data_IF_735856972965
#
_entry.id   IF_735856972965
#
_cell.length_a   1.000
_cell.length_b   1.000
_cell.length_c   1.000
_cell.angle_alpha   90.00
_cell.angle_beta   90.00
_cell.angle_gamma   90.00
#
_symmetry.space_group_name_H-M   'P 1'
#
loop_
_entity.id
_entity.type
_entity.pdbx_description
1 polymer ?
#
# COMPACT_ATOMS: atom_id res chain seq x y z
N UNK A 1 0.91 8.15 19.19
CA UNK A 1 2.12 6.93 18.97
C UNK A 1 2.60 6.77 17.13
N UNK A 2 4.31 6.79 17.29
CA UNK A 2 4.19 7.22 15.80
C UNK A 2 4.09 6.14 14.82
N UNK A 3 3.50 6.48 13.73
CA UNK A 3 2.92 5.26 12.65
C UNK A 3 3.64 4.64 12.34
N UNK A 4 3.89 3.60 12.21
CA UNK A 4 5.59 2.96 11.65
C UNK A 4 5.23 3.15 10.06
N UNK A 5 6.20 3.86 9.39
CA UNK A 5 6.25 3.97 8.41
C UNK A 5 7.15 2.72 7.72
N UNK A 6 6.45 2.21 6.46
CA UNK A 6 6.95 1.34 5.55
C UNK A 6 7.09 1.55 4.20
N UNK A 7 8.18 0.56 3.95
CA UNK A 7 7.68 0.52 2.06
C UNK A 7 6.42 0.15 1.80
N UNK A 8 6.21 1.08 1.09
CA UNK A 8 5.01 0.79 -0.08
C UNK A 8 4.90 -0.48 -0.70
N UNK A 9 5.79 -0.88 -1.31
CA UNK A 9 6.16 -2.62 -1.89
C UNK A 9 5.66 -3.63 -0.50
N UNK A 10 6.24 -3.53 0.44
CA UNK A 10 6.08 -4.14 1.67
C UNK A 10 4.62 -4.25 2.11
N UNK A 11 4.13 -3.39 2.22
CA UNK A 11 3.20 -2.91 3.08
C UNK A 11 1.60 -3.67 2.33
N UNK A 12 1.90 -3.34 0.89
CA UNK A 12 1.20 -3.77 -0.47
C UNK A 12 1.34 -5.77 -0.19
N UNK A 13 2.41 -5.94 -0.16
CA UNK A 13 2.74 -7.94 -0.07
C UNK A 13 1.72 -8.18 1.39
N UNK A 14 2.13 -7.51 2.03
CA UNK A 14 1.68 -7.67 3.62
C UNK A 14 0.22 -7.32 3.85
N UNK A 15 -0.39 -6.61 3.12
CA UNK A 15 -1.67 -6.94 3.00
C UNK A 15 -2.43 -7.42 1.74
N UNK A 16 -2.11 -8.23 1.30
CA UNK A 16 -2.25 -9.79 0.50
C UNK A 16 -2.71 -8.68 -0.63
N UNK A 17 -2.17 -8.14 -0.87
CA UNK A 17 -2.50 -7.10 -2.54
C UNK A 17 -1.92 -7.88 -3.94
N UNK A 18 -0.68 -8.09 -3.62
CA UNK A 18 0.29 -8.99 -4.43
C UNK A 18 0.75 -9.87 -3.88
N UNK A 19 0.81 -10.92 -4.52
CA UNK A 19 1.72 -12.14 -4.11
C UNK A 19 3.11 -12.13 -3.66
N UNK A 20 3.55 -10.74 -4.11
CA UNK A 20 5.26 -10.68 -3.49
C UNK A 20 5.63 -9.22 -4.00
N UNK A 21 6.88 -9.00 -2.87
CA UNK A 21 6.73 -7.58 -2.51
C UNK A 21 7.31 -6.90 -4.56
N UNK A 22 8.01 -7.88 -5.52
CA UNK A 22 8.23 -7.33 -6.94
C UNK A 22 7.29 -7.15 -7.71
N UNK A 23 6.19 -7.96 -7.24
CA UNK A 23 4.91 -7.60 -7.99
C UNK A 23 4.55 -6.72 -7.63
N UNK A 24 3.93 -6.44 -6.29
CA UNK A 24 3.49 -4.71 -6.01
C UNK A 24 4.47 -4.12 -6.47
N UNK A 25 6.11 -4.29 -6.76
CA UNK A 25 6.89 -2.86 -6.88
C UNK A 25 6.44 -2.37 -8.30
N UNK A 26 6.58 -3.60 -9.23
CA UNK A 26 5.76 -3.74 -10.52
C UNK A 26 4.77 -2.81 -10.98
N UNK A 27 3.62 -3.04 -10.13
CA UNK A 27 2.15 -2.46 -10.48
C UNK A 27 2.29 -1.18 -10.13
N UNK A 28 3.48 -0.62 -8.70
CA UNK A 28 3.42 0.36 -8.62
C UNK A 28 4.34 1.46 -9.66
N UNK A 29 5.53 0.95 -10.42
CA UNK A 29 5.71 1.37 -11.29
C UNK A 29 4.67 1.19 -13.00
N UNK A 30 4.22 0.90 -12.98
CA UNK A 30 3.05 0.61 -13.78
C UNK A 30 2.09 1.80 -13.55
N UNK A 31 1.77 2.69 -12.29
CA UNK A 31 1.10 3.39 -12.04
C UNK A 31 -0.18 2.71 -11.67
N UNK A 32 -0.41 1.73 -11.26
CA UNK A 32 -1.41 0.55 -10.79
C UNK A 32 -1.70 1.21 -9.59
N UNK A 33 -0.86 1.80 -8.64
CA UNK A 33 -1.50 1.66 -7.48
C UNK A 33 -1.42 2.87 -7.15
N UNK A 34 -2.64 3.12 -5.45
CA UNK A 34 -2.69 4.52 -5.25
C UNK A 34 -2.91 4.54 -3.95
N UNK A 35 -2.03 5.70 -3.03
CA UNK A 35 -1.54 5.90 -1.78
C UNK A 35 -2.89 7.22 -1.52
N UNK A 36 -4.27 7.01 -0.70
CA UNK A 36 -4.96 7.83 -0.94
C UNK A 36 -5.70 8.15 -2.09
N UNK A 37 -5.26 9.90 -2.22
CA UNK A 37 -5.92 10.66 -3.89
C UNK A 37 -4.61 10.23 -4.77
N UNK A 38 -3.44 10.23 -4.40
CA UNK A 38 -2.27 10.18 -5.34
C UNK A 38 -1.57 8.88 -5.64
N UNK A 39 -1.19 9.03 -6.98
CA UNK A 39 -0.80 8.12 -7.48
C UNK A 39 0.50 7.67 -6.43
N UNK A 40 1.09 6.12 -6.54
CA UNK A 40 2.13 5.72 -5.89
C UNK A 40 3.06 5.74 -7.40
N UNK A 41 4.37 6.49 -7.24
CA UNK A 41 5.60 6.88 -7.83
C UNK A 41 6.46 5.88 -7.97
N UNK A 42 6.58 5.82 -6.88
CA UNK A 42 7.83 5.24 -6.35
C UNK A 42 7.95 3.76 -5.22
N UNK A 43 7.91 2.51 -5.39
CA UNK A 43 7.62 1.17 -4.94
C UNK A 43 8.27 1.24 -2.97
N UNK A 44 10.06 2.07 -3.22
CA UNK A 44 10.27 1.86 -2.17
C UNK A 44 9.39 3.69 -1.37
N UNK A 45 8.51 3.66 -1.67
CA UNK A 45 8.14 5.18 -1.08
C UNK A 45 7.67 4.87 0.64
N UNK A 46 8.08 5.30 1.79
CA UNK A 46 7.76 5.51 2.80
C UNK A 46 6.38 5.71 3.03
N UNK A 47 5.54 5.22 3.60
CA UNK A 47 3.92 5.20 3.77
C UNK A 47 3.68 4.63 5.26
N UNK A 48 2.73 5.19 5.73
CA UNK A 48 2.33 4.72 7.31
C UNK A 48 1.09 3.28 6.90
N UNK A 49 1.60 2.56 7.75
CA UNK A 49 0.86 1.34 7.97
C UNK A 49 -0.47 1.19 7.90
N UNK A 50 -1.25 2.41 8.20
CA UNK A 50 -2.85 2.27 8.49
C UNK A 50 -2.87 3.31 7.12
N UNK A 51 -1.90 3.73 6.12
CA UNK A 51 -2.38 4.87 4.76
C UNK A 51 -3.66 4.01 4.03
N UNK A 52 -4.47 4.70 3.46
CA UNK A 52 -4.98 3.71 2.51
C UNK A 52 -4.25 3.44 1.34
N UNK A 53 -4.72 2.59 0.52
CA UNK A 53 -4.16 2.05 -0.51
C UNK A 53 -5.26 1.59 -1.26
N UNK A 54 -5.23 1.99 -3.18
CA UNK A 54 -6.01 1.74 -4.10
C UNK A 54 -5.24 0.87 -4.91
N UNK A 55 -5.72 -0.17 -5.64
CA UNK A 55 -5.15 -0.66 -7.05
C UNK A 55 -5.83 -0.24 -8.07
N UNK A 56 -6.28 -0.10 -9.19
CA UNK A 56 -6.03 0.14 -10.71
C UNK A 56 -6.85 -1.49 -11.08
N UNK A 57 -8.12 -1.21 -10.66
CA UNK A 57 -8.61 -2.69 -11.38
C UNK A 57 -9.00 -3.98 -9.99
N UNK A 58 -8.70 -3.46 -8.96
CA UNK A 58 -8.81 -3.65 -7.83
C UNK A 58 -9.90 -3.16 -6.35
N UNK A 59 -10.37 -3.89 -5.64
CA UNK A 59 -10.73 -3.89 -4.32
C UNK A 59 -10.29 -2.33 -3.50
N UNK A 60 -10.48 -1.58 -2.91
CA UNK A 60 -9.94 -0.73 -1.75
C UNK A 60 -8.97 -1.63 -0.86
N UNK A 61 -8.49 -1.10 -0.18
CA UNK A 61 -7.85 -1.46 1.34
C UNK A 61 -7.87 -0.05 2.00
N UNK A 62 -8.61 -0.43 2.75
CA UNK A 62 -8.82 0.41 4.00
C UNK A 62 -7.53 -0.41 5.50
N UNK A 63 -7.00 -0.30 5.99
CA UNK A 63 -6.07 -0.40 6.70
C UNK A 63 -7.20 -1.26 8.11
N UNK A 64 -6.59 -2.28 8.49
CA UNK A 64 -7.19 -2.99 9.86
C UNK A 64 -7.31 -2.01 11.38
N UNK A 65 -7.69 -1.06 10.99
CA UNK A 65 -6.97 -0.34 12.38
C UNK A 65 -8.52 -0.71 13.21
N UNK A 66 -9.00 -1.98 13.02
CA UNK A 66 -10.22 -2.09 14.27
C UNK A 66 -9.48 -2.87 15.25
N UNK A 67 -8.48 -1.47 15.78
CA UNK A 67 -9.03 -2.15 17.38
C UNK A 67 -9.18 -0.97 18.18
N UNK A 68 -10.34 -1.19 18.56
CA UNK A 68 -11.20 -1.39 19.53
C UNK A 68 -10.54 -0.71 20.86
N UNK A 69 -10.42 0.09 21.12
CA UNK A 69 -10.96 1.13 22.55
C UNK A 69 -11.86 0.29 23.05
#
# INVERSE_FOLDING_TARGET
MAAAKVRLDQLLAQRGLFPSRSRAAASVMAGEVRVGEQVADKPGRLVEENVEVSVAGGRRFVSRGGIKL
#
